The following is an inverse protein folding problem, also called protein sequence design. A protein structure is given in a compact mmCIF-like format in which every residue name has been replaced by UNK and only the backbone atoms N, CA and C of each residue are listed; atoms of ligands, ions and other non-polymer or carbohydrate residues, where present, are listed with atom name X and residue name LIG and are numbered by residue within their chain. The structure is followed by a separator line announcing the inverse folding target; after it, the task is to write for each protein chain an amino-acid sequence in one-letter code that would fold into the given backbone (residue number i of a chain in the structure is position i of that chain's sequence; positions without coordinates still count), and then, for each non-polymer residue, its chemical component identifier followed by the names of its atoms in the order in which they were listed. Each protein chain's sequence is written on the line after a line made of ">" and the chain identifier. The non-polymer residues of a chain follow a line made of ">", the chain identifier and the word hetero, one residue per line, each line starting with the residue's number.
data_IF_105730675408
#
_entry.id   IF_105730675408
#
_cell.length_a   1.000
_cell.length_b   1.000
_cell.length_c   1.000
_cell.angle_alpha   90.00
_cell.angle_beta   90.00
_cell.angle_gamma   90.00
#
_symmetry.space_group_name_H-M   'P 1'
#
loop_
_entity.id
_entity.type
_entity.pdbx_description
1 polymer ?
#
# COMPACT_ATOMS: atom_id res chain seq x y z
N UNK A 1 9.74 -28.70 6.16
CA UNK A 1 8.88 -27.79 6.34
C UNK A 1 8.52 -26.04 6.09
N UNK A 2 8.38 -26.02 4.79
CA UNK A 2 8.05 -25.05 4.55
C UNK A 2 7.59 -24.05 5.10
N UNK A 3 8.40 -22.82 5.03
CA UNK A 3 7.94 -21.42 5.68
C UNK A 3 6.86 -20.64 4.67
N UNK A 4 5.84 -21.65 4.44
CA UNK A 4 5.11 -20.72 3.36
C UNK A 4 5.01 -18.95 4.21
N UNK A 5 6.23 -18.32 3.43
CA UNK A 5 6.40 -16.62 3.32
C UNK A 5 4.85 -16.20 3.02
N UNK A 6 3.90 -16.34 3.51
CA UNK A 6 2.65 -15.90 2.94
C UNK A 6 2.98 -13.93 2.65
N UNK A 7 2.77 -13.72 1.73
CA UNK A 7 3.25 -11.73 1.37
C UNK A 7 1.50 -11.40 1.14
N UNK A 8 1.42 -10.31 1.81
CA UNK A 8 0.31 -9.66 1.29
C UNK A 8 0.87 -8.53 -0.21
N UNK A 9 0.11 -8.66 -0.88
CA UNK A 9 -0.14 -8.29 -1.77
C UNK A 9 -0.96 -6.88 -2.35
N UNK A 10 -0.33 -5.77 -2.13
CA UNK A 10 -0.92 -4.49 -1.80
C UNK A 10 -0.66 -3.46 -3.35
N UNK A 11 -1.89 -3.89 -4.00
CA UNK A 11 -2.08 -2.62 -4.76
C UNK A 11 -2.92 -1.23 -4.27
N UNK A 12 -2.59 -0.29 -4.99
CA UNK A 12 -2.79 0.59 -4.66
C UNK A 12 -3.00 1.99 -6.02
N UNK A 13 -3.70 3.00 -6.08
CA UNK A 13 -3.18 4.21 -6.90
C UNK A 13 -3.94 5.84 -6.28
N UNK A 14 -3.72 6.98 -7.01
CA UNK A 14 -4.17 7.93 -6.51
C UNK A 14 -4.81 8.26 -8.04
N UNK A 15 -6.33 8.14 -7.98
CA UNK A 15 -7.69 8.82 -8.80
C UNK A 15 -7.18 10.62 -8.72
N UNK A 16 -7.56 10.65 -9.89
CA UNK A 16 -6.91 12.41 -10.67
C UNK A 16 -5.78 13.17 -10.44
N UNK A 17 -4.37 12.66 -10.50
CA UNK A 17 -3.33 12.74 -11.22
C UNK A 17 -3.04 11.75 -11.62
N UNK A 18 -2.34 12.67 -13.41
CA UNK A 18 -1.63 11.40 -14.08
C UNK A 18 -0.56 12.14 -14.43
N UNK A 19 0.57 11.72 -13.69
CA UNK A 19 2.03 12.05 -13.98
C UNK A 19 2.67 10.69 -13.80
N UNK A 20 3.53 10.86 -14.91
CA UNK A 20 4.63 9.74 -15.03
C UNK A 20 6.00 10.16 -14.18
N UNK A 21 6.71 9.05 -13.15
CA UNK A 21 7.08 9.86 -12.08
C UNK A 21 6.49 9.47 -10.82
N UNK A 22 6.97 10.10 -9.79
CA UNK A 22 6.82 10.04 -8.10
C UNK A 22 7.17 8.51 -7.68
N UNK A 23 6.96 9.00 -6.41
CA UNK A 23 6.85 7.48 -5.60
C UNK A 23 5.44 7.69 -4.57
N UNK A 24 5.44 6.60 -4.57
CA UNK A 24 4.14 6.05 -3.78
C UNK A 24 4.52 5.42 -2.35
N UNK A 25 4.15 5.69 -1.30
CA UNK A 25 4.56 5.32 -0.02
C UNK A 25 2.73 4.98 0.72
N UNK A 26 3.53 3.35 1.04
CA UNK A 26 2.09 2.45 1.63
C UNK A 26 2.40 2.55 2.91
N UNK A 27 1.39 2.76 3.86
CA UNK A 27 1.49 3.03 5.19
C UNK A 27 0.12 2.01 5.93
N UNK A 28 1.23 0.72 6.35
CA UNK A 28 0.02 -0.25 6.94
C UNK A 28 0.56 0.56 8.66
N UNK A 29 -1.10 0.53 9.00
CA UNK A 29 -1.39 1.03 10.19
C UNK A 29 -1.93 0.18 10.97
N UNK A 30 -1.66 0.08 12.44
CA UNK A 30 -2.80 -0.51 13.13
C UNK A 30 -2.83 -0.27 14.83
N UNK A 31 -3.40 -0.43 15.60
CA UNK A 31 -2.98 -0.57 17.06
C UNK A 31 -2.09 -0.87 17.52
N UNK A 32 -0.85 -0.43 17.95
CA UNK A 32 0.12 -0.63 18.04
C UNK A 32 1.62 -0.41 17.53
N UNK A 33 1.27 0.01 16.09
CA UNK A 33 2.49 0.23 15.15
C UNK A 33 1.74 0.81 13.90
N UNK A 34 2.86 1.08 13.40
CA UNK A 34 3.05 1.18 11.62
C UNK A 34 4.00 0.82 10.97
N UNK A 35 4.56 0.54 9.41
CA UNK A 35 5.08 -0.07 8.72
C UNK A 35 4.83 0.69 7.43
N UNK A 36 5.80 0.96 7.13
CA UNK A 36 5.60 1.89 5.76
C UNK A 36 6.52 1.46 4.26
N UNK A 37 6.54 1.09 3.45
CA UNK A 37 6.77 0.47 2.39
C UNK A 37 6.97 1.39 1.05
N UNK A 38 7.94 1.98 0.38
CA UNK A 38 8.05 2.84 -0.40
C UNK A 38 7.68 1.74 -2.07
N UNK A 39 7.34 2.35 -3.13
CA UNK A 39 7.01 1.59 -4.50
C UNK A 39 7.02 2.60 -5.53
N UNK A 40 7.54 2.31 -6.72
CA UNK A 40 7.63 3.87 -7.95
C UNK A 40 6.01 3.42 -8.06
N UNK A 41 5.45 4.60 -9.03
CA UNK A 41 4.26 5.05 -9.58
C UNK A 41 4.59 4.97 -10.98
N UNK A 42 3.46 4.74 -11.75
CA UNK A 42 3.74 5.30 -13.24
C UNK A 42 2.42 5.53 -13.66
N UNK A 43 2.18 6.31 -14.54
CA UNK A 43 1.25 6.99 -14.79
C UNK A 43 -0.02 6.19 -15.70
N UNK A 44 -0.82 5.96 -15.39
CA UNK A 44 -1.98 5.23 -16.43
C UNK A 44 -3.05 6.48 -17.24
N UNK A 45 -3.36 5.88 -18.05
CA UNK A 45 -4.00 6.25 -18.86
C UNK A 45 -5.11 7.33 -18.67
N UNK A 46 -5.71 7.33 -16.88
CA UNK A 46 -6.34 8.30 -16.41
C UNK A 46 -6.06 8.36 -14.81
N UNK A 47 -5.24 8.09 -14.72
CA UNK A 47 -5.10 8.04 -13.02
C UNK A 47 -3.18 7.55 -12.58
N UNK A 48 -2.90 8.04 -11.76
CA UNK A 48 -1.41 7.31 -11.78
C UNK A 48 -1.03 6.33 -10.78
N UNK A 49 -1.03 5.40 -10.93
CA UNK A 49 -1.17 4.03 -10.60
C UNK A 49 0.37 3.04 -9.74
N UNK A 50 0.26 2.97 -8.32
CA UNK A 50 1.06 3.06 -7.81
C UNK A 50 1.61 1.04 -7.82
N UNK A 51 2.75 0.91 -7.67
CA UNK A 51 3.22 -0.05 -8.30
C UNK A 51 3.13 -0.95 -6.65
N UNK A 52 3.14 -2.59 -7.33
CA UNK A 52 2.18 -3.39 -6.02
C UNK A 52 3.73 -3.56 -5.00
N UNK A 53 3.05 -3.21 -4.21
CA UNK A 53 4.27 -4.10 -2.78
C UNK A 53 3.35 -5.13 -1.95
N UNK A 54 5.07 -5.86 -1.82
CA UNK A 54 4.72 -7.07 -0.78
C UNK A 54 4.86 -6.89 0.39
N UNK A 55 4.01 -6.81 1.43
CA UNK A 55 4.75 -7.38 2.91
C UNK A 55 4.50 -8.39 3.30
N UNK A 56 5.27 -8.90 4.24
CA UNK A 56 5.12 -10.44 5.05
C UNK A 56 4.68 -10.25 6.14
N UNK A 57 3.73 -11.45 6.01
CA UNK A 57 2.33 -11.61 7.08
C UNK A 57 2.89 -11.60 8.73
N UNK A 58 4.67 -12.22 8.37
CA UNK A 58 5.19 -12.15 9.76
C UNK A 58 5.41 -11.11 10.18
N UNK A 59 5.31 -9.28 9.63
CA UNK A 59 5.65 -8.09 9.81
C UNK A 59 4.40 -7.84 10.47
N UNK A 60 3.63 -8.43 10.19
CA UNK A 60 2.46 -7.61 10.06
C UNK A 60 1.21 -8.09 11.88
N UNK A 61 1.00 -8.19 12.52
CA UNK A 61 0.25 -8.61 13.64
C UNK A 61 -1.16 -8.92 13.43
N UNK A 62 -1.66 -10.09 13.65
CA UNK A 62 -2.74 -10.88 13.56
C UNK A 62 -3.39 -10.98 14.78
N UNK A 63 -5.04 -10.67 14.28
CA UNK A 63 -5.97 -10.63 15.03
C UNK A 63 -6.21 -8.61 15.35
N UNK A 64 -5.85 -8.11 14.78
CA UNK A 64 -5.98 -6.24 14.48
C UNK A 64 -6.31 -5.83 13.35
N UNK A 65 -7.19 -5.24 13.44
CA UNK A 65 -7.28 -4.07 11.95
C UNK A 65 -6.07 -3.45 11.55
N UNK A 66 -5.85 -3.97 10.49
CA UNK A 66 -4.33 -3.21 9.68
C UNK A 66 -5.44 -2.27 8.22
N UNK A 67 -5.34 -0.52 8.36
CA UNK A 67 -5.81 0.27 7.60
C UNK A 67 -4.90 0.16 6.46
N UNK A 68 -4.90 0.50 5.50
CA UNK A 68 -3.90 0.99 4.25
C UNK A 68 -3.73 2.08 3.41
N UNK A 69 -2.67 2.72 3.63
CA UNK A 69 -2.76 4.72 3.35
C UNK A 69 -1.78 4.49 2.34
N UNK A 70 -1.95 5.06 1.05
CA UNK A 70 -1.20 4.95 0.09
C UNK A 70 -1.18 6.70 -0.05
N UNK A 71 -0.03 7.46 -0.41
CA UNK A 71 0.34 8.60 -0.58
C UNK A 71 1.50 8.88 -1.92
N UNK A 72 0.87 9.24 -2.63
CA UNK A 72 1.72 9.52 -4.04
C UNK A 72 2.41 10.74 -3.71
N UNK A 73 3.79 11.16 -4.09
CA UNK A 73 4.24 12.19 -4.32
C UNK A 73 5.17 11.88 -5.28
N UNK A 74 5.26 13.36 -5.79
CA UNK A 74 6.24 13.84 -7.18
C UNK A 74 6.70 15.41 -6.62
N UNK A 75 7.56 15.74 -8.08
CA UNK A 75 7.89 17.37 -7.94
C UNK A 75 6.71 18.23 -8.11
N UNK A 76 5.83 17.94 -8.30
CA UNK A 76 4.76 18.60 -8.78
C UNK A 76 3.57 18.45 -8.77
N UNK A 77 3.02 17.46 -8.03
CA UNK A 77 2.13 17.04 -7.33
C UNK A 77 1.61 15.92 -6.15
N UNK A 78 1.02 16.25 -5.11
CA UNK A 78 1.46 15.23 -4.08
C UNK A 78 -0.26 14.86 -4.05
N UNK A 79 -1.13 13.46 -3.69
CA UNK A 79 -1.97 12.85 -3.48
C UNK A 79 -2.11 12.15 -2.57
N UNK A 80 -3.39 11.24 -2.32
CA UNK A 80 -3.82 10.35 -1.26
C UNK A 80 -4.60 9.82 -1.91
N UNK A 81 -4.45 7.98 -1.54
CA UNK A 81 -5.59 7.24 -1.83
C UNK A 81 -6.87 7.45 -1.71
N UNK A 82 -7.98 7.80 -2.24
CA UNK A 82 -9.31 8.13 -1.80
C UNK A 82 -10.36 7.05 -1.18
N UNK A 83 -9.97 5.42 -0.96
CA UNK A 83 -10.02 4.29 -0.57
C UNK A 83 -9.18 4.12 0.31
N UNK A 84 -8.94 3.77 1.57
CA UNK A 84 -7.91 3.15 2.49
C UNK A 84 -8.51 1.98 2.84
N UNK A 85 -7.67 1.09 1.97
CA UNK A 85 -8.63 -0.57 2.35
C UNK A 85 -7.83 -0.62 3.68
N UNK A 86 -8.59 -1.47 4.86
CA UNK A 86 -8.40 -2.05 5.47
C UNK A 86 -9.13 -3.80 5.60
N UNK A 87 -7.96 -3.90 6.48
CA UNK A 87 -8.04 -5.78 6.07
C UNK A 87 -7.58 -6.64 7.82
N UNK A 88 -8.04 -7.83 8.18
CA UNK A 88 -7.56 -7.69 9.32
C UNK A 88 -6.79 -9.73 8.64
N UNK A 89 -5.60 -9.44 9.22
CA UNK A 89 -4.94 -11.02 8.93
C UNK A 89 -5.19 -12.22 9.35
N UNK A 90 -6.47 -12.04 10.01
CA UNK A 90 -7.00 -13.61 10.39
C UNK A 90 -7.84 -13.87 9.13
N UNK A 91 -8.04 -12.73 8.44
CA UNK A 91 -8.82 -12.96 7.08
C UNK A 91 -8.39 -13.53 5.39
N UNK A 92 -6.79 -13.21 5.88
CA UNK A 92 -6.08 -14.02 5.06
C UNK A 92 -5.97 -15.82 5.51
N UNK A 93 -6.27 -16.20 4.37
CA UNK A 93 -6.25 -17.48 4.59
C UNK A 93 -5.75 -18.48 3.89
#
# INVERSE_FOLDING_TARGET
>A
MSVDKQYLQIDGGVNSIVENGGSCEFTLHWAGGSISRKSSSFAGPSSTSCHMIEVSLSELPSGVDIAVKVNYSSKLHTGESSNNPSFRKESLR
#
